data_IF_428209525000
#
_entry.id   IF_428209525000
#
_cell.length_a   1.000
_cell.length_b   1.000
_cell.length_c   1.000
_cell.angle_alpha   90.00
_cell.angle_beta   90.00
_cell.angle_gamma   90.00
#
_symmetry.space_group_name_H-M   'P 1'
#
loop_
_entity.id
_entity.type
_entity.pdbx_description
1 polymer ?
#
# COMPACT_ATOMS: atom_id res chain seq x y z
N UNK A 1 20.88 4.32 -1.10
CA UNK A 1 20.48 3.88 -2.35
C UNK A 1 20.83 2.08 -2.63
N UNK A 2 20.03 1.07 -2.31
CA UNK A 2 20.24 0.09 -2.55
C UNK A 2 19.77 -0.51 -4.06
N UNK A 3 20.95 -1.24 -4.77
CA UNK A 3 20.53 -1.80 -5.90
C UNK A 3 20.16 -3.29 -6.10
N UNK A 4 19.07 -3.75 -6.68
CA UNK A 4 19.00 -5.12 -7.00
C UNK A 4 19.94 -5.87 -7.21
N UNK A 5 20.81 -6.97 -6.32
CA UNK A 5 22.03 -7.88 -6.61
C UNK A 5 22.19 -8.17 -8.51
N UNK A 6 21.04 -8.70 -9.01
CA UNK A 6 20.82 -9.55 -9.81
C UNK A 6 20.25 -8.70 -11.15
N UNK A 7 19.75 -7.37 -10.98
CA UNK A 7 18.64 -6.84 -11.89
C UNK A 7 19.30 -5.06 -11.49
N UNK A 8 20.16 -4.74 -12.27
CA UNK A 8 20.64 -2.88 -11.89
C UNK A 8 19.58 -1.88 -12.39
N UNK A 9 18.64 -2.77 -13.18
CA UNK A 9 17.26 -2.04 -13.46
C UNK A 9 16.31 -1.37 -11.73
N UNK A 10 16.88 -2.21 -11.02
CA UNK A 10 16.00 -1.95 -9.98
C UNK A 10 16.83 -1.62 -8.96
N UNK A 11 16.49 -0.22 -8.03
CA UNK A 11 16.72 0.43 -7.54
C UNK A 11 15.97 1.16 -6.21
N UNK A 12 16.01 1.02 -4.30
CA UNK A 12 15.66 1.65 -3.53
C UNK A 12 16.34 2.85 -2.74
N UNK A 13 15.56 3.56 -2.86
CA UNK A 13 16.16 4.86 -2.00
C UNK A 13 15.62 5.20 -0.77
N UNK A 14 16.71 5.04 0.16
CA UNK A 14 16.71 5.43 1.43
C UNK A 14 17.18 6.92 1.39
N UNK A 15 16.23 8.02 2.07
CA UNK A 15 16.34 8.91 1.42
C UNK A 15 17.26 9.93 1.87
N UNK A 16 17.73 10.78 1.73
CA UNK A 16 18.38 12.17 2.12
C UNK A 16 18.98 13.03 1.18
N UNK A 17 17.91 13.97 0.50
CA UNK A 17 17.82 14.82 -0.27
C UNK A 17 16.69 15.36 -1.42
N UNK A 18 16.88 16.49 -1.66
CA UNK A 18 15.53 17.11 -2.53
C UNK A 18 15.24 16.95 -4.16
N UNK A 19 14.70 15.49 -3.77
CA UNK A 19 14.73 14.43 -5.32
C UNK A 19 12.52 14.15 -5.07
N UNK A 20 12.16 13.61 -6.36
CA UNK A 20 10.75 13.16 -5.92
C UNK A 20 10.78 11.93 -4.67
N UNK A 21 11.92 11.24 -4.38
CA UNK A 21 11.94 10.30 -3.23
C UNK A 21 11.65 10.95 -1.57
N UNK A 22 12.18 12.77 -1.88
CA UNK A 22 12.33 13.40 -0.99
C UNK A 22 10.86 14.09 -0.28
N UNK A 23 10.20 14.48 -2.02
CA UNK A 23 8.66 14.58 -1.79
C UNK A 23 7.81 13.64 -1.32
N UNK A 24 8.18 12.17 -1.44
CA UNK A 24 6.99 11.02 -1.07
C UNK A 24 7.57 11.22 0.70
N UNK A 25 9.01 11.00 0.75
CA UNK A 25 9.24 10.62 2.52
C UNK A 25 8.62 12.06 3.37
N UNK A 26 8.77 13.76 2.73
CA UNK A 26 7.99 14.68 3.58
C UNK A 26 6.47 14.27 3.15
N UNK A 27 5.93 14.25 2.13
CA UNK A 27 4.74 13.44 2.27
C UNK A 27 3.80 12.70 3.36
N UNK A 28 4.89 10.89 3.67
CA UNK A 28 4.54 10.41 4.28
C UNK A 28 5.13 10.99 5.90
N UNK A 29 5.91 11.44 6.29
CA UNK A 29 6.01 12.50 7.52
C UNK A 29 5.01 14.08 8.37
N UNK A 30 4.77 14.33 6.93
CA UNK A 30 3.30 15.07 6.81
C UNK A 30 2.02 14.76 6.93
N UNK A 31 1.63 13.69 6.01
CA UNK A 31 0.24 13.32 6.03
C UNK A 31 0.14 12.25 6.61
N UNK A 32 0.90 10.57 6.11
CA UNK A 32 0.96 9.38 6.64
C UNK A 32 1.16 8.82 8.61
N UNK A 33 1.95 9.82 9.25
CA UNK A 33 2.43 10.15 10.49
C UNK A 33 1.75 11.03 11.27
N UNK A 34 0.80 11.85 10.86
CA UNK A 34 -0.04 12.65 11.21
C UNK A 34 -1.53 12.35 11.56
N UNK A 35 -2.15 13.02 12.95
CA UNK A 35 -3.00 12.55 12.97
C UNK A 35 -4.44 13.70 11.76
N UNK A 36 -5.62 13.15 11.60
CA UNK A 36 -6.12 13.88 10.72
C UNK A 36 -7.67 14.14 11.39
N UNK A 37 -8.07 15.35 11.37
CA UNK A 37 -9.38 15.49 11.73
C UNK A 37 -10.39 14.40 11.37
N UNK A 38 -10.49 14.47 10.20
CA UNK A 38 -11.99 13.42 9.42
C UNK A 38 -11.58 11.90 9.32
N UNK A 39 -9.94 11.40 9.87
CA UNK A 39 -9.61 9.77 10.12
C UNK A 39 -10.89 9.08 10.53
N UNK A 40 -11.70 9.93 11.78
CA UNK A 40 -12.65 8.87 12.71
C UNK A 40 -12.01 7.91 13.55
N UNK A 41 -10.49 8.23 13.81
CA UNK A 41 -10.34 8.17 15.47
C UNK A 41 -8.69 8.62 16.07
N UNK A 42 -8.28 8.73 16.91
CA UNK A 42 -6.98 9.41 16.97
C UNK A 42 -5.82 8.85 16.80
N UNK A 43 -4.61 9.37 16.68
CA UNK A 43 -3.52 8.82 16.32
C UNK A 43 -3.07 9.21 14.82
N UNK A 44 -1.97 8.70 14.12
CA UNK A 44 -1.33 9.09 12.53
C UNK A 44 -2.93 8.49 11.81
N UNK A 45 -2.94 9.06 10.58
CA UNK A 45 -3.70 8.69 9.33
C UNK A 45 -2.92 7.01 9.11
N UNK A 46 -1.80 6.89 9.09
CA UNK A 46 -1.21 5.38 8.74
C UNK A 46 -0.42 5.29 10.24
N UNK A 47 -0.77 4.01 11.09
CA UNK A 47 0.17 3.55 12.23
C UNK A 47 1.25 3.15 11.85
N UNK A 48 1.68 2.58 10.32
CA UNK A 48 2.68 1.81 10.00
C UNK A 48 3.69 2.76 9.81
N UNK A 49 3.95 3.78 8.95
CA UNK A 49 4.97 4.50 8.57
C UNK A 49 6.00 4.77 9.34
N UNK A 50 5.56 5.79 10.32
CA UNK A 50 6.44 5.86 11.41
C UNK A 50 7.30 5.02 11.88
N UNK A 51 7.04 3.87 12.38
CA UNK A 51 8.07 2.82 12.49
C UNK A 51 8.83 2.04 11.63
N UNK A 52 8.11 2.38 10.47
CA UNK A 52 8.75 1.99 8.52
C UNK A 52 9.74 3.21 8.64
N UNK A 53 9.95 3.82 8.69
CA UNK A 53 11.14 5.18 8.49
C UNK A 53 11.28 5.32 9.86
N UNK A 54 11.30 4.95 11.02
CA UNK A 54 12.16 4.83 11.66
C UNK A 54 13.38 3.54 12.63
N UNK A 55 12.64 2.67 11.44
CA UNK A 55 13.44 1.25 11.41
C UNK A 55 14.39 1.08 9.50
N UNK A 56 14.63 2.20 9.02
CA UNK A 56 15.08 2.49 7.68
C UNK A 56 14.46 1.48 6.90
N UNK A 57 12.81 1.28 6.71
CA UNK A 57 12.29 0.11 6.35
C UNK A 57 11.31 0.50 5.40
N UNK A 58 11.16 2.09 5.11
CA UNK A 58 10.28 2.58 4.11
C UNK A 58 11.27 3.14 2.54
N UNK A 59 11.19 1.95 2.19
CA UNK A 59 11.81 2.17 0.79
C UNK A 59 10.94 2.72 -0.31
N UNK A 60 11.47 3.96 -1.52
CA UNK A 60 11.06 4.60 -2.66
C UNK A 60 12.16 3.98 -4.00
N UNK A 61 11.03 3.72 -4.88
CA UNK A 61 11.33 3.02 -6.43
C UNK A 61 10.66 4.75 -7.26
N UNK A 62 11.50 5.11 -7.98
CA UNK A 62 10.94 5.81 -9.01
C UNK A 62 11.03 4.74 -10.56
N UNK A 63 10.08 5.09 -10.96
CA UNK A 63 9.92 4.41 -12.19
C UNK A 63 10.49 6.29 -13.28
N UNK A 64 11.15 5.43 -14.55
CA UNK A 64 11.72 6.82 -14.98
C UNK A 64 11.40 6.81 -16.35
N UNK A 65 10.35 8.39 -16.63
CA UNK A 65 9.73 8.24 -17.99
C UNK A 65 8.28 8.32 -17.30
N UNK A 66 6.98 8.66 -18.41
CA UNK A 66 5.85 8.54 -18.49
C UNK A 66 5.80 6.85 -19.12
N UNK A 67 5.05 5.99 -17.97
CA UNK A 67 4.48 4.66 -18.26
C UNK A 67 3.06 4.92 -19.95
N UNK A 68 3.83 3.97 -20.53
CA UNK A 68 2.78 4.04 -21.84
C UNK A 68 1.50 3.10 -21.47
N UNK A 69 1.67 2.18 -20.71
CA UNK A 69 0.38 1.00 -20.48
C UNK A 69 0.19 0.30 -18.75
N UNK A 70 -0.70 -0.03 -18.76
CA UNK A 70 -1.42 -0.61 -17.15
C UNK A 70 -0.25 -1.67 -17.18
N UNK A 71 -0.09 -2.33 -18.09
CA UNK A 71 1.26 -3.85 -18.43
C UNK A 71 2.29 -3.80 -17.81
N UNK A 72 2.81 -2.40 -17.83
CA UNK A 72 4.97 -1.42 -18.09
C UNK A 72 4.24 -1.19 -16.29
N UNK A 73 3.33 -0.85 -16.38
CA UNK A 73 3.16 -0.77 -14.34
C UNK A 73 3.22 -1.66 -13.55
N UNK A 74 2.58 -2.75 -14.40
CA UNK A 74 2.44 -4.48 -13.54
C UNK A 74 3.52 -4.98 -13.36
N UNK A 75 4.22 -4.66 -14.72
CA UNK A 75 5.75 -5.46 -14.78
C UNK A 75 6.62 -5.11 -13.85
N UNK A 76 6.70 -3.33 -13.46
CA UNK A 76 7.50 -2.73 -12.81
C UNK A 76 7.09 -3.53 -11.42
N UNK A 77 5.80 -3.14 -10.90
CA UNK A 77 5.31 -3.41 -9.44
C UNK A 77 5.63 -4.77 -8.97
N UNK A 78 5.31 -6.00 -9.94
CA UNK A 78 5.66 -6.97 -9.76
C UNK A 78 6.90 -7.38 -9.43
N UNK A 79 8.28 -7.07 -10.51
CA UNK A 79 9.48 -6.90 -10.15
C UNK A 79 9.98 -6.24 -8.86
N UNK A 80 9.53 -5.20 -8.00
CA UNK A 80 9.42 -5.00 -6.77
C UNK A 80 8.67 -5.72 -5.99
N UNK A 81 7.70 -6.21 -6.04
CA UNK A 81 6.84 -7.63 -5.34
C UNK A 81 7.85 -8.35 -5.14
N UNK A 82 8.93 -9.20 -5.95
CA UNK A 82 9.86 -10.28 -5.85
C UNK A 82 11.04 -9.74 -5.00
N UNK A 83 11.38 -8.27 -5.50
CA UNK A 83 12.35 -8.36 -4.55
C UNK A 83 11.87 -7.99 -2.96
N UNK A 84 10.64 -7.58 -3.04
CA UNK A 84 10.12 -7.30 -1.44
C UNK A 84 10.05 -8.53 -0.55
N UNK A 85 9.44 -10.08 -1.56
CA UNK A 85 9.84 -11.32 -0.81
C UNK A 85 10.96 -11.36 -0.05
N UNK A 86 12.08 -10.90 -0.94
CA UNK A 86 13.64 -11.30 -0.41
C UNK A 86 14.03 -10.34 0.33
N UNK A 87 13.85 -9.10 0.87
CA UNK A 87 14.22 -8.25 1.56
C UNK A 87 13.28 -7.69 2.57
N UNK A 88 12.07 -8.18 2.84
CA UNK A 88 10.86 -8.19 3.87
C UNK A 88 11.85 -9.15 4.74
N UNK A 89 11.85 -8.84 6.29
CA UNK A 89 11.90 -10.45 7.39
C UNK A 89 10.89 -11.68 7.51
N UNK A 90 11.67 -12.46 7.52
CA UNK A 90 10.73 -13.73 7.74
C UNK A 90 10.10 -13.62 9.32
N UNK A 91 10.12 -13.13 10.07
CA UNK A 91 9.85 -12.79 11.36
C UNK A 91 8.53 -11.55 11.51
N UNK A 92 7.54 -12.10 11.53
CA UNK A 92 6.15 -11.35 11.13
C UNK A 92 5.92 -10.28 11.96
N UNK A 93 6.36 -10.00 12.90
CA UNK A 93 6.41 -8.50 13.24
C UNK A 93 7.51 -7.39 12.90
N UNK A 94 8.31 -7.88 12.86
CA UNK A 94 9.60 -7.34 12.06
C UNK A 94 9.01 -7.11 10.41
N UNK A 95 8.36 -7.66 9.80
CA UNK A 95 7.55 -7.82 8.33
C UNK A 95 6.98 -6.69 8.47
N UNK A 96 6.30 -6.56 8.87
CA UNK A 96 4.73 -5.40 8.98
C UNK A 96 5.05 -4.00 8.99
N UNK A 97 6.61 -3.53 8.97
CA UNK A 97 6.76 -2.66 9.07
C UNK A 97 7.97 -2.36 7.69
N UNK A 98 7.62 -2.87 6.80
CA UNK A 98 8.89 -3.05 5.82
C UNK A 98 7.52 -2.75 4.66
N UNK A 99 7.90 -1.67 3.89
CA UNK A 99 7.41 -1.49 2.85
C UNK A 99 7.71 -0.70 1.40
N UNK A 100 7.68 -1.34 0.06
CA UNK A 100 7.84 -0.43 -1.20
C UNK A 100 7.21 0.48 -1.96
N UNK A 101 7.24 1.66 -1.71
CA UNK A 101 6.57 2.25 -2.87
C UNK A 101 7.05 2.52 -4.30
N UNK A 102 6.72 2.25 -4.98
CA UNK A 102 6.67 2.44 -6.37
C UNK A 102 6.37 3.14 -7.00
N UNK A 103 6.98 4.29 -7.18
CA UNK A 103 6.52 6.18 -7.66
C UNK A 103 6.49 6.29 -9.25
N UNK A 104 5.57 6.69 -9.60
CA UNK A 104 5.35 7.52 -10.91
C UNK A 104 5.06 8.97 -11.47
N UNK A 105 6.17 9.32 -11.11
CA UNK A 105 6.25 11.32 -11.13
C UNK A 105 5.59 11.59 -12.48
N UNK A 106 6.28 10.86 -13.66
CA UNK A 106 5.98 11.14 -14.95
C UNK A 106 4.41 10.93 -15.52
N UNK A 107 3.30 10.33 -14.45
CA UNK A 107 2.78 9.45 -15.06
C UNK A 107 1.56 10.47 -15.47
N UNK A 108 1.13 11.90 -14.93
CA UNK A 108 0.68 12.96 -15.78
C UNK A 108 -1.14 12.52 -15.14
N UNK A 109 -2.00 13.58 -15.53
CA UNK A 109 -3.40 13.06 -14.89
C UNK A 109 -3.71 11.63 -15.71
N UNK A 110 -3.37 10.46 -15.70
CA UNK A 110 -3.76 9.66 -15.80
C UNK A 110 -3.73 8.21 -15.15
N UNK A 111 -4.51 8.67 -13.63
CA UNK A 111 -4.74 7.94 -12.14
C UNK A 111 -5.20 6.82 -12.32
N UNK A 112 -5.80 6.84 -13.64
CA UNK A 112 -6.71 5.54 -14.12
C UNK A 112 -5.83 4.18 -14.03
N UNK A 113 -4.89 4.50 -14.75
CA UNK A 113 -3.56 3.67 -14.73
C UNK A 113 -3.20 2.76 -13.49
N UNK A 114 -3.09 3.61 -12.67
CA UNK A 114 -2.46 2.94 -11.25
C UNK A 114 -3.46 2.20 -10.76
N UNK A 115 -5.02 2.89 -10.79
CA UNK A 115 -6.17 2.01 -10.17
C UNK A 115 -6.73 0.57 -10.58
N UNK A 116 -6.43 0.43 -12.49
CA UNK A 116 -6.08 -0.24 -13.21
C UNK A 116 -5.34 -1.52 -13.01
N UNK A 117 -4.15 -0.55 -12.57
CA UNK A 117 -2.73 -2.00 -12.01
C UNK A 117 -3.03 -2.57 -10.81
N UNK A 118 -3.91 -1.71 -9.74
CA UNK A 118 -3.93 -1.82 -7.94
C UNK A 118 -4.84 -2.78 -8.34
N UNK A 119 -6.03 -2.53 -9.19
CA UNK A 119 -7.23 -3.86 -8.84
C UNK A 119 -6.70 -4.74 -9.81
N UNK A 120 -5.95 -5.26 -10.73
CA UNK A 120 -5.14 -6.47 -11.36
C UNK A 120 -4.49 -7.42 -10.71
N UNK A 121 -3.52 -6.37 -9.89
CA UNK A 121 -2.69 -7.24 -8.58
C UNK A 121 -3.19 -7.75 -7.91
N UNK A 122 -4.34 -7.19 -7.27
CA UNK A 122 -4.64 -7.24 -6.05
C UNK A 122 -4.81 -8.63 -5.42
N UNK A 123 -5.66 -9.51 -6.13
CA UNK A 123 -5.96 -10.68 -6.12
C UNK A 123 -4.77 -11.72 -5.54
N UNK A 124 -3.58 -11.25 -6.68
CA UNK A 124 -2.47 -12.20 -6.81
C UNK A 124 -1.35 -11.51 -5.48
N UNK A 125 -1.40 -10.55 -5.11
CA UNK A 125 -0.90 -10.00 -4.35
C UNK A 125 -1.37 -10.38 -2.66
N UNK A 126 -2.63 -10.66 -2.45
CA UNK A 126 -3.39 -11.16 -1.46
C UNK A 126 -2.90 -12.44 -1.34
N UNK A 127 -2.81 -13.76 -2.45
CA UNK A 127 -2.65 -14.93 -2.21
C UNK A 127 -0.96 -15.14 -1.79
N UNK A 128 -0.25 -14.10 -1.96
CA UNK A 128 1.12 -14.28 -0.80
C UNK A 128 0.76 -13.45 0.10
N UNK A 129 -0.03 -13.21 0.62
CA UNK A 129 0.00 -12.72 2.25
C UNK A 129 0.21 -11.17 2.20
N UNK A 130 0.55 -10.31 0.50
CA UNK A 130 1.01 -8.65 0.91
C UNK A 130 -0.21 -7.91 0.35
N UNK A 131 -0.36 -6.80 0.95
CA UNK A 131 -1.19 -6.14 0.51
C UNK A 131 -0.42 -5.39 -1.10
N UNK A 132 -1.51 -4.35 -1.58
CA UNK A 132 -0.98 -3.45 -2.93
C UNK A 132 -2.08 -2.49 -2.56
N UNK A 133 -1.63 -1.33 -2.07
CA UNK A 133 -2.65 0.27 -2.04
C UNK A 133 -1.75 0.87 -3.15
N UNK A 134 -3.06 1.60 -3.93
CA UNK A 134 -3.01 2.53 -4.51
C UNK A 134 -2.74 4.46 -3.99
N UNK A 135 -2.11 5.25 -5.09
CA UNK A 135 -2.16 6.70 -4.11
C UNK A 135 -2.05 7.37 -5.10
N UNK A 136 -2.71 8.47 -5.38
CA UNK A 136 -2.90 9.59 -6.11
C UNK A 136 -3.33 10.97 -5.52
N UNK A 137 -3.47 12.41 -6.41
CA UNK A 137 -3.62 13.86 -5.99
C UNK A 137 -5.11 13.81 -6.20
N UNK A 138 -6.05 12.92 -7.22
CA UNK A 138 -7.38 12.71 -7.24
C UNK A 138 -7.62 11.48 -6.55
N UNK A 139 -7.48 11.28 -5.08
CA UNK A 139 -7.68 10.17 -4.50
C UNK A 139 -8.52 9.05 -4.60
N UNK A 140 -8.27 7.88 -4.90
CA UNK A 140 -8.92 6.78 -5.59
C UNK A 140 -10.58 7.06 -4.73
N UNK A 141 -11.61 6.45 -4.88
CA UNK A 141 -13.27 6.45 -4.17
C UNK A 141 -13.03 5.07 -2.93
N UNK A 142 -12.19 5.03 -2.42
CA UNK A 142 -11.94 4.37 -1.06
C UNK A 142 -12.07 4.54 0.22
N UNK A 143 -12.79 4.35 0.82
CA UNK A 143 -13.50 4.93 2.22
C UNK A 143 -12.51 5.00 2.87
N UNK A 144 -12.10 5.44 4.31
CA UNK A 144 -11.56 5.34 4.89
C UNK A 144 -12.14 4.37 6.36
N UNK A 145 -11.43 3.61 6.86
CA UNK A 145 -11.92 2.30 8.28
C UNK A 145 -12.65 2.90 8.79
N UNK A 146 -12.40 4.37 9.26
CA UNK A 146 -13.21 4.65 10.33
C UNK A 146 -14.20 5.61 10.03
N UNK A 147 -13.73 6.31 8.77
CA UNK A 147 -15.10 7.42 8.53
C UNK A 147 -15.21 7.23 6.56
N UNK A 148 -16.42 6.90 6.63
CA UNK A 148 -16.63 6.57 5.48
C UNK A 148 -16.26 7.87 4.02
N UNK A 149 -16.52 8.82 4.48
CA UNK A 149 -16.02 10.18 3.78
C UNK A 149 -14.75 10.62 3.98
N UNK A 150 -14.33 10.01 4.75
CA UNK A 150 -12.50 10.49 4.26
C UNK A 150 -11.76 9.78 3.16
N UNK A 151 -11.05 10.12 2.35
CA UNK A 151 -10.84 9.51 1.40
C UNK A 151 -8.79 9.32 1.84
N UNK A 152 -8.47 8.41 2.20
CA UNK A 152 -6.81 8.65 3.28
C UNK A 152 -5.38 8.39 2.00
N UNK A 153 -5.86 8.15 0.79
CA UNK A 153 -5.11 7.41 0.11
C UNK A 153 -4.84 8.72 -1.36
N UNK A 154 -4.36 9.83 -0.45
CA UNK A 154 -4.28 11.13 -0.90
C UNK A 154 -2.40 11.00 -1.39
N UNK A 155 -1.55 11.51 -2.53
CA UNK A 155 -0.40 11.62 -2.54
C UNK A 155 -0.17 12.66 -3.43
N UNK A 156 1.06 13.16 -3.46
CA UNK A 156 1.51 14.43 -4.47
C UNK A 156 2.79 13.98 -5.20
N UNK A 157 2.21 12.41 -5.93
CA UNK A 157 3.10 11.56 -6.47
C UNK A 157 1.70 10.12 -6.80
N UNK A 158 1.71 9.50 -7.86
CA UNK A 158 0.75 8.45 -8.19
C UNK A 158 2.00 7.15 -8.04
N UNK A 159 1.94 6.44 -7.38
CA UNK A 159 2.27 5.48 -6.56
C UNK A 159 1.30 3.72 -6.69
N UNK A 160 1.98 3.10 -6.33
CA UNK A 160 1.90 1.76 -5.74
C UNK A 160 2.61 1.39 -4.28
N UNK A 161 1.96 1.03 -3.18
CA UNK A 161 2.26 0.25 -2.22
C UNK A 161 2.32 -1.06 -1.77
N UNK A 162 3.85 -1.33 -1.68
CA UNK A 162 3.59 -2.93 -1.53
C UNK A 162 3.94 -2.75 -0.01
N UNK A 163 3.35 -4.00 0.70
CA UNK A 163 3.81 -4.64 2.04
C UNK A 163 2.67 -5.58 2.65
N UNK A 164 3.51 -6.67 3.70
CA UNK A 164 2.76 -7.14 4.14
C UNK A 164 1.10 -6.91 4.50
N UNK A 165 0.47 -7.99 4.29
CA UNK A 165 -1.52 -7.83 5.14
C UNK A 165 -1.24 -7.57 6.53
N UNK A 166 -1.85 -6.82 6.89
CA UNK A 166 -2.40 -6.85 8.26
C UNK A 166 -3.35 -7.02 8.57
N UNK A 167 -3.79 -7.32 9.82
CA UNK A 167 -5.53 -7.94 10.61
C UNK A 167 -6.66 -6.87 10.55
N UNK A 168 -6.42 -5.55 9.92
CA UNK A 168 -7.01 -4.85 9.85
C UNK A 168 -7.30 -4.64 8.57
N UNK A 169 -6.93 -5.03 7.42
CA UNK A 169 -7.40 -5.38 6.29
C UNK A 169 -8.56 -6.18 5.47
N UNK A 170 -9.10 -6.89 6.56
CA UNK A 170 -10.29 -7.66 6.39
C UNK A 170 -11.19 -6.74 5.74
N UNK A 171 -11.64 -5.49 5.96
CA UNK A 171 -12.92 -4.78 5.24
C UNK A 171 -12.68 -4.34 4.10
N UNK A 172 -11.31 -4.53 3.43
CA UNK A 172 -11.54 -3.98 1.71
C UNK A 172 -11.16 -5.42 1.40
N UNK A 173 -11.23 -6.38 1.92
CA UNK A 173 -11.15 -8.31 1.10
C UNK A 173 -12.22 -9.35 1.53
N UNK A 174 -13.15 -8.55 1.94
CA UNK A 174 -14.22 -9.71 2.85
C UNK A 174 -15.02 -9.73 1.36
N UNK A 175 -15.53 -8.72 0.35
CA UNK A 175 -16.63 -8.90 -0.22
C UNK A 175 -16.14 -9.46 -1.58
N UNK A 176 -14.79 -9.89 -1.92
CA UNK A 176 -14.42 -11.01 -2.85
C UNK A 176 -13.66 -12.36 -2.21
N UNK A 177 -14.91 -13.72 -2.31
CA UNK A 177 -14.31 -14.59 -1.81
C UNK A 177 -13.03 -15.41 -2.16
N UNK A 178 -12.29 -14.95 -3.17
CA UNK A 178 -10.83 -15.32 -3.11
C UNK A 178 -9.96 -14.66 -2.43
N UNK A 179 -10.09 -13.12 -2.64
CA UNK A 179 -9.23 -12.49 -1.43
C UNK A 179 -9.51 -12.71 -0.02
N UNK A 180 -10.87 -12.88 0.33
CA UNK A 180 -10.88 -13.37 1.86
C UNK A 180 -10.26 -14.42 1.84
N UNK A 181 -10.24 -15.69 1.63
CA UNK A 181 -9.63 -16.78 1.60
C UNK A 181 -8.21 -17.18 1.70
N UNK A 182 -7.59 -16.21 1.06
CA UNK A 182 -6.29 -15.54 1.12
C UNK A 182 -6.24 -15.09 2.11
N UNK A 183 -6.78 -14.35 2.53
CA UNK A 183 -6.60 -13.49 4.04
C UNK A 183 -6.78 -14.09 5.23
N UNK A 184 -7.96 -15.10 5.17
CA UNK A 184 -8.04 -16.39 6.05
C UNK A 184 -6.79 -17.42 6.06
N UNK A 185 -5.84 -17.59 5.26
CA UNK A 185 -4.63 -18.76 5.30
C UNK A 185 -3.88 -18.16 5.85
N UNK A 186 -3.39 -16.35 6.20
CA UNK A 186 -2.41 -15.84 6.86
C UNK A 186 -3.05 -15.51 7.81
N UNK A 187 -4.29 -14.96 8.88
CA UNK A 187 -4.66 -14.68 9.58
C UNK A 187 -5.10 -15.75 10.44
N UNK A 188 -6.16 -16.64 10.10
CA UNK A 188 -7.11 -18.12 10.43
C UNK A 188 -8.24 -17.07 11.48
N UNK A 189 -8.45 -18.11 12.47
CA UNK A 189 -9.36 -16.82 13.14
C UNK A 189 -8.87 -15.81 14.42
N UNK A 190 -7.89 -15.48 13.73
CA UNK A 190 -7.32 -14.05 14.56
C UNK A 190 -7.77 -12.85 14.46
N UNK A 191 -8.83 -12.79 13.34
CA UNK A 191 -9.46 -11.84 13.34
C UNK A 191 -10.62 -10.88 14.35
N UNK A 192 -9.91 -10.16 15.04
CA UNK A 192 -10.56 -9.54 16.01
C UNK A 192 -12.26 -9.33 15.74
N UNK A 193 -12.93 -9.76 17.28
CA UNK A 193 -14.17 -9.81 16.98
C UNK A 193 -14.91 -8.37 16.34
N UNK A 194 -14.12 -7.13 17.03
CA UNK A 194 -14.93 -6.05 16.06
C UNK A 194 -14.97 -5.86 14.68
N UNK A 195 -13.89 -6.99 13.96
CA UNK A 195 -13.41 -6.59 12.25
C UNK A 195 -14.66 -7.91 12.64
N UNK A 196 -15.20 -8.66 12.94
CA UNK A 196 -15.71 -10.01 12.25
C UNK A 196 -17.35 -9.37 12.11
N UNK A 197 -18.02 -8.53 12.63
CA UNK A 197 -19.02 -7.98 12.29
C UNK A 197 -19.38 -6.94 12.12
N UNK A 198 -20.36 -5.93 11.10
CA UNK A 198 -21.98 -5.87 11.31
C UNK A 198 -22.24 -5.73 10.16
N UNK A 199 -23.48 -5.77 10.09
CA UNK A 199 -24.78 -5.98 9.98
C UNK A 199 -25.51 -7.28 9.00
N UNK A 200 -25.77 -8.01 9.45
CA UNK A 200 -26.97 -8.45 9.08
C UNK A 200 -27.82 -8.18 8.16
N UNK A 201 -28.49 -7.43 7.18
CA UNK A 201 -29.57 -7.04 6.11
C UNK A 201 -30.57 -7.47 6.84
N UNK A 202 -31.10 -6.64 7.90
CA UNK A 202 -32.73 -6.53 8.45
C UNK A 202 -33.84 -7.16 6.88
N UNK A 203 -33.96 -8.17 6.04
CA UNK A 203 -34.85 -8.19 5.88
C UNK A 203 -36.07 -8.34 6.47
N UNK A 204 -37.16 -7.45 6.72
CA UNK A 204 -38.42 -7.34 7.30
C UNK A 204 -39.03 -6.83 6.17
N UNK A 205 -39.61 -8.09 5.49
CA UNK A 205 -40.99 -8.50 4.64
C UNK A 205 -41.48 -10.04 4.22
#
# INVERSE_FOLDING_TARGET
MIVHPLDPALSLLEVSDVDVAGTIVDWARQYLCRPHPELGRKGPTCPYTQPSLDKGRFYVSIFAGPPATVDEIIRRVEAYRDWFLELAPRERHAAQFTTILVAFPELGGRTELIDEAQRRLKTGYVELGLMIGEFHDGPPDKAGLWNADFRPLASPVPLLAIRHMVPTDLPFLRDDQGQLSAYQRYFGHRVPSHLRETPTAVTSD
#
